data_IF_128900603774
#
_entry.id   IF_128900603774
#
_cell.length_a   1.000
_cell.length_b   1.000
_cell.length_c   1.000
_cell.angle_alpha   90.00
_cell.angle_beta   90.00
_cell.angle_gamma   90.00
#
_symmetry.space_group_name_H-M   'P 1'
#
loop_
_entity.id
_entity.type
_entity.pdbx_description
1 polymer ?
#
# COMPACT_ATOMS: atom_id res chain seq x y z
N UNK A 1 15.97 -14.91 10.65
CA UNK A 1 16.20 -14.34 9.77
C UNK A 1 15.25 -13.16 9.72
N UNK A 2 15.87 -11.85 9.13
CA UNK A 2 15.42 -10.48 9.38
C UNK A 2 14.49 -10.36 7.99
N UNK A 3 12.97 -10.11 7.65
CA UNK A 3 12.79 -9.45 6.44
C UNK A 3 12.35 -7.92 6.45
N UNK A 4 12.78 -7.24 5.42
CA UNK A 4 12.16 -5.82 5.20
C UNK A 4 10.85 -6.15 4.44
N UNK A 5 10.05 -5.15 4.65
CA UNK A 5 8.92 -5.03 3.36
C UNK A 5 8.34 -3.82 3.23
N UNK A 6 8.56 -3.16 2.23
CA UNK A 6 8.51 -2.22 1.53
C UNK A 6 6.76 -1.88 1.39
N UNK A 7 6.28 -0.85 1.91
CA UNK A 7 4.63 -0.38 2.04
C UNK A 7 4.83 0.50 1.05
N UNK A 8 4.07 1.02 0.18
CA UNK A 8 3.33 1.90 -0.10
C UNK A 8 1.95 2.90 -0.11
N UNK A 9 1.37 3.79 0.61
CA UNK A 9 0.21 4.61 0.28
C UNK A 9 -0.14 5.63 -0.69
N UNK A 10 -1.21 4.90 -1.18
CA UNK A 10 -1.89 4.95 -2.78
C UNK A 10 -3.08 5.84 -2.59
N UNK A 11 -3.51 6.12 -3.50
CA UNK A 11 -5.45 6.44 -3.28
C UNK A 11 -5.74 5.17 -3.30
N UNK A 12 -7.00 4.85 -2.01
CA UNK A 12 -8.01 3.46 -2.19
C UNK A 12 -8.55 3.47 -3.48
N UNK A 13 -8.33 2.19 -3.77
CA UNK A 13 -8.48 1.35 -4.90
C UNK A 13 -10.13 1.29 -5.55
N UNK A 14 -11.24 1.66 -4.47
CA UNK A 14 -12.36 1.68 -4.86
C UNK A 14 -12.87 2.92 -5.05
N UNK A 15 -11.54 4.10 -5.65
CA UNK A 15 -11.82 5.75 -5.51
C UNK A 15 -11.78 5.49 -7.05
N UNK A 16 -12.36 5.94 -7.50
CA UNK A 16 -11.88 6.71 -8.96
C UNK A 16 -11.58 7.80 -9.26
N UNK A 17 -9.81 7.92 -9.80
CA UNK A 17 -8.77 8.96 -9.88
C UNK A 17 -9.88 9.81 -10.38
N UNK A 18 -9.05 11.06 -10.35
CA UNK A 18 -9.39 12.40 -11.19
C UNK A 18 -8.03 13.39 -11.60
N UNK A 19 -7.97 13.47 -12.32
CA UNK A 19 -6.93 14.45 -12.96
C UNK A 19 -7.60 16.01 -12.89
N UNK A 20 -5.79 16.49 -12.54
CA UNK A 20 -6.14 18.56 -12.14
C UNK A 20 -6.29 18.86 -13.09
N UNK A 21 -7.22 19.85 -13.04
CA UNK A 21 -7.36 20.84 -14.42
C UNK A 21 -6.03 21.75 -15.12
N UNK A 22 -5.14 21.53 -14.45
CA UNK A 22 -4.15 22.35 -15.16
C UNK A 22 -3.37 21.17 -15.69
N UNK A 23 -3.51 19.81 -15.91
CA UNK A 23 -2.38 18.33 -16.20
C UNK A 23 -1.63 18.06 -15.25
N UNK A 24 -1.10 18.85 -14.04
CA UNK A 24 -0.30 18.47 -13.74
C UNK A 24 -0.02 17.30 -12.66
N UNK A 25 -0.83 16.43 -12.71
CA UNK A 25 -1.16 15.13 -12.00
C UNK A 25 -2.39 14.90 -11.85
N UNK A 26 -2.40 13.77 -11.00
CA UNK A 26 -3.67 13.36 -10.26
C UNK A 26 -4.24 14.34 -8.75
N UNK A 27 -5.57 14.71 -8.72
CA UNK A 27 -5.50 14.69 -7.26
C UNK A 27 -5.73 14.28 -6.57
N UNK A 28 -5.17 14.80 -4.90
CA UNK A 28 -4.78 14.18 -3.83
C UNK A 28 -5.67 15.27 -2.64
N UNK A 29 -5.60 15.94 -2.83
CA UNK A 29 -7.01 16.37 -2.02
C UNK A 29 -8.16 16.18 -1.50
N UNK A 30 -8.36 15.30 -0.27
CA UNK A 30 -10.27 15.48 0.15
C UNK A 30 -10.79 13.69 -0.65
N UNK A 31 -9.17 12.75 -1.22
CA UNK A 31 -9.18 11.81 -1.22
C UNK A 31 -8.57 10.65 -0.20
N UNK A 32 -9.86 8.93 0.09
CA UNK A 32 -9.16 8.60 0.27
C UNK A 32 -7.83 7.58 -0.02
N UNK A 33 -7.10 7.96 1.71
CA UNK A 33 -6.10 7.19 1.03
C UNK A 33 -5.40 5.91 1.49
N UNK A 34 -4.97 4.77 1.01
CA UNK A 34 -4.81 3.38 1.78
C UNK A 34 -3.40 2.79 1.57
N UNK A 35 -3.41 1.78 2.53
CA UNK A 35 -2.01 0.97 2.00
C UNK A 35 -2.11 0.33 0.48
N UNK A 36 -1.26 0.31 -0.32
CA UNK A 36 -1.71 -0.73 -1.76
C UNK A 36 -2.15 -1.82 -1.22
N UNK A 37 -2.74 -2.31 -2.29
CA UNK A 37 -3.19 -4.03 -1.96
C UNK A 37 -2.21 -5.00 -2.08
N UNK A 38 -0.97 -4.88 -2.92
CA UNK A 38 -0.19 -5.51 -2.80
C UNK A 38 1.21 -5.44 -1.77
N UNK A 39 0.91 -4.46 -0.88
CA UNK A 39 1.74 -4.27 0.20
C UNK A 39 1.12 -5.05 1.54
N UNK A 40 0.12 -4.60 1.36
CA UNK A 40 -0.97 -5.66 2.82
C UNK A 40 -0.67 -6.79 2.56
N UNK A 41 -0.61 -8.13 1.09
CA UNK A 41 -0.46 -9.04 0.97
C UNK A 41 1.38 -9.34 1.46
N UNK A 42 2.02 -8.67 0.84
CA UNK A 42 3.27 -8.58 1.32
C UNK A 42 3.74 -8.68 3.16
N UNK A 43 2.72 -7.82 3.53
CA UNK A 43 3.01 -8.03 5.13
C UNK A 43 2.51 -8.78 5.71
N UNK A 44 1.34 -9.10 5.34
CA UNK A 44 0.91 -10.72 6.04
C UNK A 44 1.22 -11.82 5.86
N UNK A 45 1.87 -12.10 4.54
CA UNK A 45 2.69 -12.80 4.31
C UNK A 45 4.37 -13.16 5.16
N UNK A 46 4.50 -11.81 5.62
CA UNK A 46 5.91 -11.53 6.23
C UNK A 46 5.71 -12.20 7.62
N UNK A 47 4.59 -11.56 8.29
CA UNK A 47 3.26 -12.16 9.66
C UNK A 47 3.78 -13.53 9.78
N UNK A 48 3.26 -14.53 8.55
CA UNK A 48 3.13 -15.73 8.96
C UNK A 48 4.33 -16.18 8.93
N UNK A 49 5.53 -15.95 8.21
CA UNK A 49 6.98 -16.10 8.17
C UNK A 49 7.09 -16.29 10.05
N UNK A 50 7.23 -15.35 10.18
CA UNK A 50 7.38 -14.64 11.68
C UNK A 50 6.26 -16.01 12.79
N UNK A 51 5.22 -16.15 12.32
CA UNK A 51 4.70 -17.12 13.51
C UNK A 51 4.78 -18.42 13.13
N UNK A 52 5.56 -18.75 11.68
CA UNK A 52 6.10 -20.13 11.95
C UNK A 52 7.55 -20.74 12.09
N UNK A 53 8.09 -19.49 12.81
CA UNK A 53 9.44 -19.42 13.26
C UNK A 53 10.30 -19.47 12.29
N UNK A 54 10.24 -18.76 11.09
CA UNK A 54 11.35 -18.82 10.15
C UNK A 54 11.95 -17.61 9.81
N UNK A 55 11.09 -16.57 10.26
CA UNK A 55 11.51 -14.76 10.87
C UNK A 55 11.10 -14.19 11.77
N UNK A 56 12.68 -13.63 12.08
CA UNK A 56 12.10 -12.43 13.32
C UNK A 56 12.11 -10.90 13.27
#
# INVERSE_FOLDING_TARGET
MKVLVPVKRVIDANIKVRVKSDQSGVELTNVKMAMNPFCEIAVEEAIRMKEAGVAE
#
